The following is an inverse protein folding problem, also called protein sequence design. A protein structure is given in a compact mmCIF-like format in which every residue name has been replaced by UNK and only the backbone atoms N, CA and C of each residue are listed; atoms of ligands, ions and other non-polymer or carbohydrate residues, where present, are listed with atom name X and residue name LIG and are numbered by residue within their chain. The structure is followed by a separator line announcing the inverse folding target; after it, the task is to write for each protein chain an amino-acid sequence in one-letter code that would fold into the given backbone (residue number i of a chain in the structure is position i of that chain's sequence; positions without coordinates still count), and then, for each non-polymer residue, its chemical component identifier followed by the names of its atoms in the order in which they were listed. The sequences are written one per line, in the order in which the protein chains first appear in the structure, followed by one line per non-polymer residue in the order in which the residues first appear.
data_IF_713266042991
#
_entry.id   IF_713266042991
#
_cell.length_a   1.000
_cell.length_b   1.000
_cell.length_c   1.000
_cell.angle_alpha   90.00
_cell.angle_beta   90.00
_cell.angle_gamma   90.00
#
_symmetry.space_group_name_H-M   'P 1'
#
loop_
_entity.id
_entity.type
_entity.pdbx_description
1 polymer ?
#
# COMPACT_ATOMS: atom_id res chain seq x y z
N UNK A 1 66.43 -3.69 -15.11
CA UNK A 1 66.66 -2.16 -16.12
C UNK A 1 65.33 -2.70 -17.34
N UNK A 2 65.01 -3.71 -17.87
CA UNK A 2 64.33 -4.28 -18.94
C UNK A 2 62.54 -3.27 -18.80
N UNK A 3 62.27 -3.65 -17.40
CA UNK A 3 60.54 -3.02 -17.10
C UNK A 3 60.37 -1.58 -17.25
N UNK A 4 61.12 -0.72 -17.13
CA UNK A 4 60.91 0.84 -17.04
C UNK A 4 60.80 0.67 -18.40
N UNK A 5 61.34 -0.04 -19.59
CA UNK A 5 61.45 -0.32 -21.08
C UNK A 5 59.92 0.27 -21.59
N UNK A 6 59.25 -0.59 -20.71
CA UNK A 6 57.49 -0.81 -21.43
C UNK A 6 56.50 -0.54 -20.76
N UNK A 7 57.00 0.76 -19.97
CA UNK A 7 56.09 1.31 -19.10
C UNK A 7 56.06 2.74 -19.61
N UNK A 8 54.49 3.10 -19.68
CA UNK A 8 53.87 4.68 -20.41
C UNK A 8 55.00 6.05 -20.01
N UNK A 9 54.91 6.72 -20.16
CA UNK A 9 55.28 8.15 -19.81
C UNK A 9 55.00 8.67 -18.91
N UNK A 10 54.00 8.66 -18.74
CA UNK A 10 52.96 9.30 -17.61
C UNK A 10 52.92 8.38 -16.34
N UNK A 11 53.14 7.11 -16.58
CA UNK A 11 53.89 6.64 -15.17
C UNK A 11 55.56 6.57 -14.89
N UNK A 12 56.18 6.87 -15.72
CA UNK A 12 57.54 7.11 -15.53
C UNK A 12 57.67 8.15 -15.08
N UNK A 13 56.86 9.60 -15.41
CA UNK A 13 56.80 10.71 -14.50
C UNK A 13 56.43 10.43 -13.24
N UNK A 14 55.39 9.83 -12.76
CA UNK A 14 54.60 9.80 -12.09
C UNK A 14 55.61 9.31 -10.50
N UNK A 15 56.15 8.02 -11.03
CA UNK A 15 57.28 7.21 -10.68
C UNK A 15 58.64 8.20 -10.02
N UNK A 16 59.09 8.99 -10.60
CA UNK A 16 59.90 10.25 -10.65
C UNK A 16 59.52 10.93 -9.84
N UNK A 17 58.63 11.50 -9.56
CA UNK A 17 57.80 12.06 -8.60
C UNK A 17 58.15 11.94 -7.38
N UNK A 18 57.41 10.26 -7.04
CA UNK A 18 57.13 9.74 -5.99
C UNK A 18 58.59 9.39 -5.30
N UNK A 19 59.59 9.50 -6.28
CA UNK A 19 61.70 9.29 -5.80
C UNK A 19 61.60 10.64 -5.41
N UNK A 20 60.77 11.49 -5.28
CA UNK A 20 61.17 13.02 -4.69
C UNK A 20 62.13 13.64 -6.09
N UNK A 21 61.74 13.45 -7.40
CA UNK A 21 62.81 13.63 -8.59
C UNK A 21 61.48 15.02 -8.78
N UNK A 22 62.28 16.10 -10.07
CA UNK A 22 60.96 17.33 -10.30
C UNK A 22 60.95 17.22 -11.78
N UNK A 23 60.38 16.29 -12.23
CA UNK A 23 60.59 15.76 -14.24
C UNK A 23 60.30 16.91 -14.43
N UNK A 24 61.01 17.02 -15.59
CA UNK A 24 60.42 18.35 -16.51
C UNK A 24 59.15 18.06 -17.20
N UNK A 25 58.07 19.11 -17.85
CA UNK A 25 57.09 17.94 -18.71
C UNK A 25 57.23 17.71 -19.99
N UNK A 26 58.39 18.08 -20.65
CA UNK A 26 58.90 17.65 -21.67
C UNK A 26 59.67 16.74 -21.76
N UNK A 27 60.20 15.90 -20.87
CA UNK A 27 61.29 14.54 -20.96
C UNK A 27 60.74 13.46 -21.49
N UNK A 28 61.49 13.08 -22.65
CA UNK A 28 61.17 11.76 -23.84
C UNK A 28 61.41 10.91 -22.39
N UNK A 29 60.83 9.66 -22.47
CA UNK A 29 60.89 8.63 -22.11
C UNK A 29 62.42 8.02 -21.73
N UNK A 30 63.27 7.68 -22.20
CA UNK A 30 64.73 7.89 -22.21
C UNK A 30 65.54 8.67 -21.14
N UNK A 31 64.87 9.91 -20.91
CA UNK A 31 65.68 11.19 -20.12
C UNK A 31 64.73 10.55 -18.91
N UNK A 32 63.74 10.25 -18.70
CA UNK A 32 63.07 10.03 -17.63
C UNK A 32 63.36 8.76 -17.13
N UNK A 33 63.96 7.94 -17.64
CA UNK A 33 64.77 6.87 -17.08
C UNK A 33 65.87 6.83 -16.69
N UNK A 34 66.78 7.48 -17.63
CA UNK A 34 68.24 8.43 -17.06
C UNK A 34 67.86 8.77 -15.91
N UNK A 35 67.12 9.33 -15.59
CA UNK A 35 66.73 10.49 -14.21
C UNK A 35 66.38 9.69 -12.95
N UNK A 36 65.68 8.59 -13.19
CA UNK A 36 65.30 7.86 -12.30
C UNK A 36 65.95 6.52 -12.13
N UNK A 37 67.23 5.94 -12.82
CA UNK A 37 68.06 5.04 -12.76
C UNK A 37 69.77 6.22 -11.98
N UNK A 38 70.30 7.23 -12.12
CA UNK A 38 70.70 8.06 -11.71
C UNK A 38 70.65 8.91 -10.10
N UNK A 39 69.50 8.35 -9.65
CA UNK A 39 69.06 8.73 -8.59
C UNK A 39 69.84 8.28 -7.29
N UNK A 40 69.86 9.01 -6.25
CA UNK A 40 71.59 8.56 -5.22
C UNK A 40 70.74 7.48 -4.41
N UNK A 41 69.55 6.83 -4.59
CA UNK A 41 69.27 5.82 -3.31
C UNK A 41 68.38 4.80 -4.49
N UNK A 42 68.83 4.41 -6.07
CA UNK A 42 68.06 3.74 -6.82
C UNK A 42 68.14 2.35 -6.41
N UNK A 43 67.48 1.87 -6.29
CA UNK A 43 66.76 0.24 -5.66
C UNK A 43 65.75 -0.54 -7.16
N UNK A 44 66.43 -1.10 -7.49
CA UNK A 44 65.57 -2.05 -8.66
C UNK A 44 64.15 -2.50 -7.60
N UNK A 45 64.31 -3.36 -6.85
CA UNK A 45 63.24 -4.12 -6.18
C UNK A 45 62.42 -2.68 -5.94
N UNK A 46 62.75 -1.73 -4.97
CA UNK A 46 61.37 -0.74 -4.77
C UNK A 46 61.13 -0.02 -5.82
N UNK A 47 61.92 0.68 -6.94
CA UNK A 47 61.46 1.46 -7.76
C UNK A 47 60.49 0.36 -8.82
N UNK A 48 60.62 -0.95 -9.10
CA UNK A 48 59.54 -2.13 -9.60
C UNK A 48 58.17 -2.04 -9.03
N UNK A 49 58.22 -2.14 -7.83
CA UNK A 49 57.36 -2.13 -6.58
C UNK A 49 56.15 -1.00 -6.64
N UNK A 50 56.97 0.34 -6.78
CA UNK A 50 56.91 1.19 -6.50
C UNK A 50 55.63 1.63 -8.24
N UNK A 51 56.24 1.65 -9.42
CA UNK A 51 55.89 1.08 -10.74
C UNK A 51 54.67 0.24 -10.51
N UNK A 52 54.73 -1.04 -9.97
CA UNK A 52 53.70 -1.86 -10.07
C UNK A 52 52.17 -1.23 -9.59
N UNK A 53 52.81 -0.75 -8.07
CA UNK A 53 51.76 0.06 -7.27
C UNK A 53 50.66 1.38 -8.21
N UNK A 54 51.61 2.54 -8.82
CA UNK A 54 51.25 3.54 -9.73
C UNK A 54 50.58 2.81 -10.95
N UNK A 55 51.43 1.66 -11.47
CA UNK A 55 50.49 1.08 -12.55
C UNK A 55 48.94 0.35 -12.45
N UNK A 56 48.72 -0.19 -11.68
CA UNK A 56 47.37 -0.68 -10.59
C UNK A 56 46.98 0.74 -10.31
N UNK A 57 47.06 1.41 -9.00
CA UNK A 57 46.10 2.22 -9.25
C UNK A 57 45.32 3.36 -10.08
N UNK A 58 46.23 3.59 -11.55
CA UNK A 58 46.00 4.19 -12.37
C UNK A 58 44.95 3.59 -13.10
N UNK A 59 45.38 1.84 -13.57
CA UNK A 59 44.49 1.27 -14.11
C UNK A 59 43.07 0.89 -13.48
N UNK A 60 43.32 1.17 -12.34
CA UNK A 60 42.04 1.07 -11.63
C UNK A 60 40.96 2.22 -11.81
N UNK A 61 41.75 3.41 -11.03
CA UNK A 61 41.15 4.85 -11.71
C UNK A 61 40.54 4.76 -12.90
N UNK A 62 41.47 4.34 -14.05
CA UNK A 62 40.38 4.11 -15.01
C UNK A 62 39.12 3.38 -15.58
N UNK A 63 39.41 2.28 -15.52
CA UNK A 63 38.42 1.61 -15.12
C UNK A 63 37.12 1.99 -14.39
N UNK A 64 37.22 2.70 -13.32
CA UNK A 64 35.96 2.90 -12.34
C UNK A 64 35.56 3.85 -13.28
N UNK A 65 36.34 5.12 -13.75
CA UNK A 65 35.93 5.83 -14.71
C UNK A 65 35.03 5.52 -15.91
N UNK A 66 35.18 4.24 -16.62
CA UNK A 66 34.76 3.93 -18.07
C UNK A 66 33.68 3.04 -17.42
N UNK A 67 33.82 2.31 -15.93
CA UNK A 67 32.32 1.99 -15.35
C UNK A 67 31.08 2.71 -15.11
N UNK A 68 31.29 4.04 -14.53
CA UNK A 68 30.70 5.22 -14.28
C UNK A 68 30.18 5.52 -15.14
N UNK A 69 30.80 6.15 -16.33
CA UNK A 69 30.15 6.89 -17.94
C UNK A 69 29.06 5.35 -18.55
N UNK A 70 29.51 4.48 -18.53
CA UNK A 70 28.98 3.41 -19.26
C UNK A 70 27.56 3.11 -18.15
N UNK A 71 27.49 3.57 -16.93
CA UNK A 71 26.19 2.90 -15.66
C UNK A 71 25.55 4.71 -16.43
N UNK A 72 26.04 5.52 -16.20
CA UNK A 72 25.51 7.15 -17.26
C UNK A 72 24.61 6.86 -18.55
N UNK A 73 25.36 6.28 -19.45
CA UNK A 73 24.83 6.55 -20.58
C UNK A 73 23.43 5.91 -20.29
N UNK A 74 23.48 4.29 -19.80
CA UNK A 74 22.39 2.97 -19.79
C UNK A 74 21.42 4.43 -18.98
N UNK A 75 22.17 4.67 -17.51
CA UNK A 75 20.35 5.34 -17.77
C UNK A 75 19.91 6.42 -18.41
N UNK A 76 20.34 7.33 -18.75
CA UNK A 76 19.76 8.08 -19.83
C UNK A 76 19.05 7.59 -21.35
N UNK A 77 19.64 6.39 -21.75
CA UNK A 77 18.85 5.58 -22.72
C UNK A 77 17.41 5.06 -22.31
N UNK A 78 17.80 4.46 -20.48
CA UNK A 78 16.35 3.63 -19.54
C UNK A 78 15.18 5.41 -19.49
N UNK A 79 16.03 6.26 -19.35
CA UNK A 79 15.22 7.44 -19.17
C UNK A 79 14.43 8.22 -20.40
N UNK A 80 15.56 7.92 -21.49
CA UNK A 80 14.49 8.40 -22.86
C UNK A 80 13.62 6.84 -23.29
N UNK A 81 13.50 6.49 -22.98
CA UNK A 81 12.38 4.85 -23.13
C UNK A 81 11.55 5.60 -22.40
N UNK A 82 11.66 5.62 -21.08
CA UNK A 82 10.66 5.83 -20.38
C UNK A 82 9.78 6.99 -20.77
N UNK A 83 10.53 8.18 -21.34
CA UNK A 83 10.08 9.07 -21.49
C UNK A 83 8.75 8.99 -23.03
N UNK A 84 9.69 8.24 -23.89
CA UNK A 84 8.68 7.69 -25.07
C UNK A 84 7.41 7.07 -24.76
N UNK A 85 7.57 5.84 -24.16
CA UNK A 85 6.71 5.62 -23.82
C UNK A 85 5.43 6.42 -22.67
N UNK A 86 5.64 6.88 -22.07
CA UNK A 86 5.32 7.85 -21.53
C UNK A 86 4.39 8.95 -22.76
N UNK A 87 5.05 9.45 -23.74
CA UNK A 87 4.72 10.45 -24.64
C UNK A 87 3.31 9.12 -25.61
N UNK A 88 3.75 7.97 -25.63
CA UNK A 88 3.12 6.60 -26.52
C UNK A 88 1.82 6.80 -25.88
N UNK A 89 1.66 6.69 -24.45
CA UNK A 89 0.63 6.76 -24.02
C UNK A 89 0.08 7.51 -24.04
N UNK A 90 0.13 8.87 -23.88
CA UNK A 90 -0.57 10.15 -23.90
C UNK A 90 -1.29 9.79 -24.64
N UNK A 91 -0.51 9.57 -26.19
CA UNK A 91 -1.10 9.83 -27.70
C UNK A 91 -2.23 8.78 -27.75
N UNK A 92 -2.21 7.68 -27.10
CA UNK A 92 -3.35 6.48 -27.15
C UNK A 92 -4.16 6.94 -26.10
N UNK A 93 -4.51 7.77 -25.34
CA UNK A 93 -5.37 8.26 -24.53
C UNK A 93 -6.01 9.23 -25.17
N UNK A 94 -5.38 10.30 -25.83
CA UNK A 94 -5.94 11.20 -26.81
C UNK A 94 -6.66 10.46 -27.91
N UNK A 95 -6.44 9.56 -28.33
CA UNK A 95 -6.84 8.94 -29.51
C UNK A 95 -8.32 8.57 -29.05
N UNK A 96 -7.97 7.87 -28.33
CA UNK A 96 -9.19 6.96 -27.20
C UNK A 96 -10.41 8.12 -26.96
N UNK A 97 -10.04 9.19 -26.50
CA UNK A 97 -10.71 9.99 -26.40
C UNK A 97 -10.71 10.74 -27.36
N UNK A 98 -10.50 11.15 -28.36
CA UNK A 98 -11.18 11.72 -30.06
C UNK A 98 -12.29 10.65 -30.98
N UNK A 99 -11.54 9.35 -30.35
CA UNK A 99 -13.08 7.89 -30.44
C UNK A 99 -13.68 8.28 -30.36
N UNK A 100 -13.72 7.99 -28.64
CA UNK A 100 -14.91 8.82 -27.84
C UNK A 100 -15.67 9.77 -28.28
N UNK A 101 -15.19 10.92 -29.23
CA UNK A 101 -16.06 12.22 -29.47
C UNK A 101 -16.48 12.28 -31.20
N UNK A 102 -15.99 11.16 -31.78
CA UNK A 102 -16.14 11.07 -33.19
C UNK A 102 -16.91 9.74 -33.85
N UNK A 103 -17.38 9.24 -32.65
CA UNK A 103 -18.58 8.31 -32.85
C UNK A 103 -20.29 8.84 -33.30
N UNK A 104 -20.66 8.33 -34.27
CA UNK A 104 -21.74 9.24 -34.35
C UNK A 104 -22.73 8.57 -33.32
N UNK A 105 -23.72 9.38 -32.79
CA UNK A 105 -24.56 9.67 -32.33
C UNK A 105 -25.39 8.77 -32.30
N UNK A 106 -25.56 7.24 -32.79
CA UNK A 106 -26.61 6.55 -32.51
C UNK A 106 -27.47 6.48 -31.22
N UNK A 107 -28.57 7.57 -31.12
CA UNK A 107 -29.15 7.36 -30.32
C UNK A 107 -30.21 6.29 -29.89
N UNK A 108 -29.26 5.59 -29.49
CA UNK A 108 -29.96 4.32 -28.66
C UNK A 108 -28.46 3.87 -27.79
N UNK A 109 -27.09 4.57 -27.45
CA UNK A 109 -26.97 3.97 -25.63
C UNK A 109 -28.57 4.36 -24.91
N UNK A 110 -28.93 3.57 -24.32
CA UNK A 110 -29.52 3.57 -22.90
C UNK A 110 -28.36 4.01 -22.50
N UNK A 111 -28.60 5.17 -21.83
CA UNK A 111 -27.66 5.76 -20.66
C UNK A 111 -28.18 4.52 -19.78
N UNK A 112 -27.33 3.74 -18.99
CA UNK A 112 -27.87 2.39 -18.12
C UNK A 112 -27.25 2.47 -16.80
N UNK A 113 -27.81 3.49 -16.02
CA UNK A 113 -27.69 4.11 -14.88
C UNK A 113 -27.05 2.54 -14.11
N UNK A 114 -27.27 1.55 -14.26
CA UNK A 114 -27.02 0.18 -13.74
C UNK A 114 -25.37 0.31 -14.04
N UNK A 115 -24.87 0.53 -15.09
CA UNK A 115 -23.22 0.16 -15.18
C UNK A 115 -22.47 1.10 -14.30
N UNK A 116 -22.92 2.34 -14.42
CA UNK A 116 -21.97 3.70 -13.75
C UNK A 116 -21.74 3.54 -11.89
N UNK A 117 -23.21 2.76 -11.64
CA UNK A 117 -23.15 2.87 -10.26
C UNK A 117 -22.35 1.34 -9.54
N UNK A 118 -22.73 0.36 -10.05
CA UNK A 118 -22.30 -1.02 -10.21
C UNK A 118 -20.65 -0.62 -10.70
N UNK A 119 -19.48 0.30 -11.02
CA UNK A 119 -18.36 0.50 -11.19
C UNK A 119 -18.08 1.35 -10.09
N UNK A 120 -18.98 2.26 -9.77
CA UNK A 120 -18.40 3.36 -9.03
C UNK A 120 -18.85 3.15 -7.15
N UNK A 121 -19.89 2.15 -7.21
CA UNK A 121 -20.01 1.73 -5.39
C UNK A 121 -19.16 0.58 -5.24
N UNK A 122 -18.08 0.77 -4.08
CA UNK A 122 -17.11 -0.18 -3.83
C UNK A 122 -18.22 -1.69 -3.26
N UNK A 123 -18.00 -2.63 -3.55
CA UNK A 123 -18.75 -3.58 -3.28
C UNK A 123 -18.91 -4.11 -1.67
N UNK A 124 -20.31 -3.93 -0.55
CA UNK A 124 -20.51 -4.04 0.69
C UNK A 124 -19.71 -5.22 0.87
N UNK A 125 -18.54 -4.71 2.05
CA UNK A 125 -18.10 -5.82 3.12
C UNK A 125 -18.81 -6.28 4.56
N UNK A 126 -19.48 -6.95 4.19
CA UNK A 126 -20.27 -7.41 5.74
C UNK A 126 -19.30 -7.42 6.76
N UNK A 127 -18.07 -8.04 6.82
CA UNK A 127 -17.04 -7.88 8.68
C UNK A 127 -16.27 -6.45 8.16
N UNK A 128 -16.38 -5.88 7.14
CA UNK A 128 -15.77 -4.13 7.97
C UNK A 128 -16.73 -3.02 7.58
N UNK A 129 -17.70 -3.01 6.53
CA UNK A 129 -18.28 -1.84 6.32
C UNK A 129 -19.18 -1.58 7.45
N UNK A 130 -19.63 -0.57 7.99
CA UNK A 130 -20.52 -0.58 8.65
C UNK A 130 -22.05 0.04 7.56
N UNK A 131 -23.07 -0.56 7.49
CA UNK A 131 -24.47 -0.35 6.79
C UNK A 131 -24.85 0.65 6.33
N UNK A 132 -24.58 1.83 7.68
CA UNK A 132 -24.95 2.85 7.62
C UNK A 132 -24.54 3.85 6.58
N UNK A 133 -22.86 3.99 6.63
CA UNK A 133 -22.21 4.40 5.86
C UNK A 133 -22.21 4.27 4.29
N UNK A 134 -22.35 2.70 3.99
CA UNK A 134 -23.02 2.54 2.76
C UNK A 134 -23.63 3.07 2.30
N UNK A 135 -24.58 2.58 2.85
CA UNK A 135 -26.26 3.36 2.19
C UNK A 135 -26.03 4.83 1.82
N UNK A 136 -25.63 5.67 3.33
CA UNK A 136 -25.01 6.90 2.73
C UNK A 136 -24.66 7.18 1.47
N UNK A 137 -23.37 6.61 1.52
CA UNK A 137 -22.59 6.33 -0.32
C UNK A 137 -23.90 6.21 -1.19
N UNK A 138 -24.32 5.36 -1.23
CA UNK A 138 -25.50 4.53 -2.32
C UNK A 138 -26.11 5.66 -2.47
N UNK A 139 -26.62 6.65 -1.78
CA UNK A 139 -27.61 7.91 -1.82
C UNK A 139 -27.04 8.56 -2.24
N UNK A 140 -26.38 9.59 -1.79
CA UNK A 140 -25.42 10.40 -2.73
C UNK A 140 -24.92 10.10 -4.14
N UNK A 141 -24.76 8.80 -4.36
CA UNK A 141 -23.92 8.11 -6.05
C UNK A 141 -25.23 8.19 -6.42
N UNK A 142 -26.18 7.59 -6.14
CA UNK A 142 -27.72 7.47 -6.95
C UNK A 142 -28.33 8.92 -7.13
N UNK A 143 -28.30 9.74 -6.13
CA UNK A 143 -28.35 11.63 -6.49
C UNK A 143 -27.69 11.95 -7.50
N UNK A 144 -26.39 12.06 -7.38
CA UNK A 144 -25.51 12.70 -8.00
C UNK A 144 -25.81 12.47 -9.57
N UNK A 145 -25.73 10.78 -10.10
CA UNK A 145 -26.23 10.01 -11.10
C UNK A 145 -27.94 10.15 -11.61
N UNK A 146 -28.76 11.03 -11.03
CA UNK A 146 -30.25 11.80 -11.03
C UNK A 146 -30.89 9.89 -11.27
N UNK A 147 -31.02 9.29 -10.81
CA UNK A 147 -31.47 7.94 -10.68
C UNK A 147 -32.91 7.79 -9.65
N UNK A 148 -33.61 7.83 -10.66
CA UNK A 148 -35.44 7.58 -10.06
C UNK A 148 -35.36 6.53 -8.78
N UNK A 149 -35.68 6.89 -7.81
CA UNK A 149 -35.95 7.03 -6.14
C UNK A 149 -36.52 5.15 -6.62
N UNK A 150 -37.49 5.22 -7.56
CA UNK A 150 -38.32 4.27 -7.59
C UNK A 150 -36.98 2.73 -8.57
N UNK A 151 -36.29 3.30 -8.78
CA UNK A 151 -35.55 2.01 -9.31
C UNK A 151 -34.08 1.87 -8.22
N UNK A 152 -34.08 2.49 -7.10
CA UNK A 152 -33.05 2.78 -5.73
C UNK A 152 -32.53 1.28 -5.57
N UNK A 153 -33.65 0.48 -5.00
CA UNK A 153 -33.52 -0.93 -4.82
C UNK A 153 -33.32 -1.90 -5.52
N UNK A 154 -33.28 -1.95 -6.39
CA UNK A 154 -33.13 -2.97 -7.70
C UNK A 154 -31.42 -2.65 -7.48
N UNK A 155 -30.86 -1.42 -7.24
CA UNK A 155 -29.53 -1.05 -7.76
C UNK A 155 -28.60 -1.94 -6.12
N UNK A 156 -29.54 -1.66 -5.66
CA UNK A 156 -28.88 -1.65 -4.32
C UNK A 156 -28.94 -3.53 -3.81
N UNK A 157 -29.93 -4.37 -4.28
CA UNK A 157 -29.57 -5.94 -4.46
C UNK A 157 -28.26 -6.01 -5.35
N UNK A 158 -28.49 -5.26 -6.38
CA UNK A 158 -27.14 -5.63 -7.33
C UNK A 158 -26.05 -5.52 -6.72
N UNK A 159 -25.58 -4.02 -5.93
CA UNK A 159 -24.40 -3.78 -5.54
C UNK A 159 -24.02 -5.10 -4.02
N UNK A 160 -25.01 -5.43 -3.85
CA UNK A 160 -24.90 -5.87 -1.77
C UNK A 160 -24.65 -7.58 -2.27
N UNK A 161 -23.60 -8.26 -1.43
CA UNK A 161 -23.33 -9.66 -1.32
C UNK A 161 -24.69 -10.52 -1.59
N UNK A 162 -24.59 -11.36 -2.08
CA UNK A 162 -25.58 -12.59 -2.51
C UNK A 162 -26.10 -12.65 -1.09
N UNK A 163 -25.72 -12.97 0.12
CA UNK A 163 -26.13 -13.37 1.55
C UNK A 163 -27.40 -12.20 1.80
N UNK A 164 -26.77 -10.70 1.71
CA UNK A 164 -27.72 -9.95 1.95
C UNK A 164 -28.71 -9.72 1.09
N UNK A 165 -28.52 -9.42 0.02
CA UNK A 165 -29.63 -9.94 -1.48
C UNK A 165 -31.08 -10.75 -1.01
N UNK A 166 -30.24 -12.07 -0.18
CA UNK A 166 -31.58 -12.73 -0.46
C UNK A 166 -32.12 -12.76 0.82
N UNK A 167 -31.96 -11.43 2.05
CA UNK A 167 -33.00 -11.24 2.84
C UNK A 167 -33.82 -10.13 2.38
N UNK A 168 -33.85 -9.34 1.63
CA UNK A 168 -34.19 -8.22 0.50
C UNK A 168 -35.44 -9.31 -0.02
N UNK A 169 -34.75 -10.05 -0.46
CA UNK A 169 -35.97 -11.29 -1.44
C UNK A 169 -37.12 -11.81 -0.77
N UNK A 170 -36.83 -12.03 0.63
CA UNK A 170 -37.83 -12.78 2.24
C UNK A 170 -39.23 -12.09 2.36
N UNK A 171 -38.95 -10.68 1.91
CA UNK A 171 -39.90 -9.72 2.15
C UNK A 171 -41.07 -9.48 1.56
N UNK A 172 -42.31 -8.97 1.41
CA UNK A 172 -43.32 -8.96 0.59
C UNK A 172 -42.68 -8.37 -0.51
N UNK A 173 -43.38 -8.42 -1.59
CA UNK A 173 -43.05 -7.50 -2.77
C UNK A 173 -43.02 -6.09 -2.94
N UNK A 174 -44.22 -5.51 -2.02
CA UNK A 174 -44.57 -4.09 -1.61
C UNK A 174 -43.61 -3.42 -0.82
N UNK A 175 -42.94 -4.33 0.13
CA UNK A 175 -42.33 -3.62 1.02
C UNK A 175 -40.31 -3.33 0.86
N UNK A 176 -40.27 -4.82 -0.37
CA UNK A 176 -39.00 -5.36 -0.88
C UNK A 176 -38.85 -4.74 -2.33
N UNK A 177 -39.53 -3.44 -2.57
CA UNK A 177 -39.55 -2.26 -3.73
C UNK A 177 -39.58 -1.14 -3.07
N UNK A 178 -40.04 -0.74 -1.92
CA UNK A 178 -39.60 0.18 -1.24
C UNK A 178 -38.32 0.67 -0.80
N UNK A 179 -37.76 1.30 -1.15
CA UNK A 179 -36.29 1.78 -0.79
C UNK A 179 -35.37 1.79 1.07
N UNK A 180 -37.18 3.05 1.54
CA UNK A 180 -37.04 3.32 2.96
C UNK A 180 -36.96 1.99 3.72
N UNK A 181 -38.19 1.25 3.27
CA UNK A 181 -38.31 -0.21 4.36
C UNK A 181 -37.33 -0.87 4.31
N UNK A 182 -36.40 -1.09 3.16
CA UNK A 182 -34.97 -1.81 2.47
C UNK A 182 -34.06 -1.21 3.61
N UNK A 183 -34.42 0.06 3.93
CA UNK A 183 -33.13 0.65 4.32
C UNK A 183 -33.21 0.22 5.56
N UNK A 184 -34.58 0.81 6.32
CA UNK A 184 -35.18 0.72 7.69
C UNK A 184 -34.52 -0.96 8.40
N UNK A 185 -34.84 -2.08 7.42
CA UNK A 185 -34.69 -3.43 7.59
C UNK A 185 -32.71 -3.87 7.52
N UNK A 186 -32.58 -3.30 7.08
CA UNK A 186 -30.59 -3.34 6.31
C UNK A 186 -30.13 -2.82 7.73
N UNK A 187 -30.09 -1.28 7.81
CA UNK A 187 -29.92 -0.66 9.22
C UNK A 187 -30.39 -1.35 10.16
N UNK A 188 -31.19 -2.05 11.05
CA UNK A 188 -31.65 -2.81 12.06
C UNK A 188 -31.14 -4.22 11.72
N UNK A 189 -31.18 -4.68 10.60
CA UNK A 189 -29.91 -5.99 10.76
C UNK A 189 -28.57 -6.09 11.05
N UNK A 190 -28.15 -5.21 10.36
CA UNK A 190 -26.62 -4.55 10.21
C UNK A 190 -26.22 -3.34 11.39
N UNK A 191 -27.10 -3.34 11.61
CA UNK A 191 -26.61 -2.41 13.36
C UNK A 191 -25.54 -3.21 13.76
N UNK A 192 -24.63 -1.55 13.94
CA UNK A 192 -23.34 -2.41 15.07
C UNK A 192 -23.91 -2.31 16.15
N UNK A 193 -24.48 -3.60 16.37
CA UNK A 193 -25.07 -4.34 17.95
C UNK A 193 -23.84 -4.38 19.22
N UNK A 194 -23.84 -4.42 20.16
CA UNK A 194 -22.89 -4.02 21.03
C UNK A 194 -21.72 -5.84 21.05
N UNK A 195 -22.49 -6.67 20.20
CA UNK A 195 -21.33 -7.71 19.97
C UNK A 195 -20.51 -7.89 18.61
N UNK A 196 -20.53 -6.15 17.75
CA UNK A 196 -19.92 -6.07 16.71
C UNK A 196 -18.48 -4.89 17.61
N UNK A 197 -19.20 -3.97 18.22
CA UNK A 197 -18.22 -2.96 19.33
C UNK A 197 -17.57 -3.61 20.21
N UNK A 198 -17.78 -5.08 20.78
CA UNK A 198 -16.99 -5.77 21.52
C UNK A 198 -15.69 -6.42 20.46
N UNK A 199 -16.19 -7.17 19.20
CA UNK A 199 -15.64 -7.88 18.34
C UNK A 199 -14.21 -6.79 18.32
N UNK A 200 -14.90 -5.32 17.21
CA UNK A 200 -13.77 -4.46 17.22
C UNK A 200 -12.42 -4.19 18.49
N UNK A 201 -13.70 -4.32 19.52
CA UNK A 201 -12.51 -3.88 20.89
C UNK A 201 -11.47 -5.29 21.55
N UNK A 202 -12.19 -6.63 20.78
CA UNK A 202 -11.29 -7.84 21.55
C UNK A 202 -10.47 -7.94 20.62
N UNK A 203 -10.60 -7.79 19.03
CA UNK A 203 -9.78 -7.99 18.03
C UNK A 203 -8.76 -7.28 17.15
N UNK A 204 -9.01 -6.02 17.45
CA UNK A 204 -8.19 -5.04 17.05
C UNK A 204 -6.33 -4.94 17.47
N UNK A 205 -6.04 -4.52 16.44
CA UNK A 205 -4.44 -4.47 16.42
C UNK A 205 -3.57 -3.58 16.18
N UNK A 206 -2.71 -3.22 16.79
CA UNK A 206 -2.09 -1.67 16.66
C UNK A 206 -1.75 -1.67 14.93
N UNK A 207 -2.05 -0.72 14.37
CA UNK A 207 -1.41 -0.73 12.79
C UNK A 207 0.25 -0.41 13.00
N UNK A 208 1.08 -0.08 12.31
CA UNK A 208 2.04 -0.06 11.85
C UNK A 208 2.07 1.34 11.61
N UNK A 209 1.49 1.89 11.21
CA UNK A 209 1.22 3.33 10.93
C UNK A 209 0.75 4.35 11.53
N UNK A 210 0.05 3.90 12.89
CA UNK A 210 -0.62 4.51 13.65
C UNK A 210 0.16 5.07 14.98
N UNK A 211 0.18 5.78 15.56
CA UNK A 211 0.47 6.75 16.92
C UNK A 211 0.01 5.41 17.95
N UNK A 212 0.38 5.12 19.37
CA UNK A 212 -0.02 4.52 20.39
C UNK A 212 -0.99 5.52 20.96
N UNK A 213 -1.48 6.82 20.49
CA UNK A 213 -2.72 7.56 21.35
C UNK A 213 -3.67 7.31 20.05
N UNK A 214 -3.35 7.27 18.96
CA UNK A 214 -4.15 7.22 17.91
C UNK A 214 -5.33 5.51 18.09
N UNK A 215 -4.33 4.77 18.78
CA UNK A 215 -4.89 3.33 19.20
C UNK A 215 -5.55 3.42 20.05
N UNK A 216 -4.85 4.18 21.50
CA UNK A 216 -6.12 3.93 22.57
C UNK A 216 -7.17 5.14 21.86
N UNK A 217 -7.51 6.03 21.54
CA UNK A 217 -9.23 6.57 21.03
C UNK A 217 -9.72 6.10 20.22
N UNK A 218 -9.24 5.05 19.54
CA UNK A 218 -9.98 4.18 18.62
C UNK A 218 -10.31 3.07 19.38
N UNK A 219 -9.85 1.88 20.28
CA UNK A 219 -9.91 1.32 21.20
C UNK A 219 -10.92 2.15 22.36
N UNK A 220 -10.68 3.07 22.72
CA UNK A 220 -11.85 3.67 23.51
C UNK A 220 -13.23 4.02 22.75
N UNK A 221 -12.78 4.69 21.54
CA UNK A 221 -14.42 5.04 21.05
C UNK A 221 -15.23 3.34 20.83
N UNK A 222 -14.53 2.33 20.39
CA UNK A 222 -15.54 0.86 20.65
C UNK A 222 -15.90 0.50 21.48
N UNK A 223 -15.19 0.78 22.76
CA UNK A 223 -15.48 0.24 24.11
C UNK A 223 -16.69 1.21 24.37
N UNK A 224 -16.83 2.63 24.27
CA UNK A 224 -17.72 3.43 24.43
C UNK A 224 -18.46 2.68 23.87
N UNK A 225 -18.67 2.74 22.57
CA UNK A 225 -19.86 1.85 21.79
C UNK A 225 -20.49 1.25 22.45
N UNK A 226 -20.01 -0.20 22.93
CA UNK A 226 -20.14 -1.24 23.09
C UNK A 226 -21.47 -0.79 24.20
N UNK A 227 -20.38 0.24 25.85
CA UNK A 227 -21.08 0.33 26.65
C UNK A 227 -23.10 0.76 26.24
N UNK A 228 -22.61 2.01 25.61
CA UNK A 228 -23.64 2.62 24.86
C UNK A 228 -24.72 1.58 24.57
N UNK A 229 -24.12 0.58 23.72
CA UNK A 229 -25.20 -0.17 22.80
C UNK A 229 -26.04 -0.65 24.20
N UNK A 230 -25.71 -1.65 24.82
CA UNK A 230 -25.92 -2.27 25.76
C UNK A 230 -26.82 -1.43 27.74
N UNK A 231 -26.30 0.03 26.90
CA UNK A 231 -27.16 0.17 27.80
C UNK A 231 -26.78 0.44 29.23
N UNK A 232 -25.04 0.30 29.03
CA UNK A 232 -24.82 0.44 30.47
C UNK A 232 -24.19 1.44 31.49
N UNK A 233 -25.44 1.62 32.75
CA UNK A 233 -25.57 3.05 33.34
C UNK A 233 -24.50 2.81 34.71
N UNK A 234 -24.39 1.59 34.85
CA UNK A 234 -23.68 1.61 36.33
C UNK A 234 -22.19 0.59 36.63
N UNK A 235 -21.24 0.53 37.24
CA UNK A 235 -20.03 0.22 37.06
C UNK A 235 -20.42 -1.61 37.79
N UNK A 236 -21.34 -1.66 38.53
CA UNK A 236 -21.54 -3.46 38.29
C UNK A 236 -22.32 -3.93 37.57
N UNK A 237 -22.90 -3.34 36.46
CA UNK A 237 -23.48 -3.89 34.92
C UNK A 237 -22.26 -4.02 34.08
N UNK A 238 -21.08 -3.38 34.49
CA UNK A 238 -19.94 -2.90 33.68
C UNK A 238 -19.05 -4.36 34.02
N UNK A 239 -18.65 -4.24 35.28
CA UNK A 239 -17.95 -5.93 35.69
C UNK A 239 -18.51 -7.09 35.42
N UNK A 240 -20.02 -7.04 35.36
CA UNK A 240 -21.19 -8.02 34.76
C UNK A 240 -20.67 -8.42 33.07
N UNK A 241 -20.55 -7.35 32.49
CA UNK A 241 -20.48 -7.34 30.93
C UNK A 241 -18.89 -7.79 31.00
N UNK A 242 -17.74 -7.53 31.57
CA UNK A 242 -16.39 -7.90 31.48
C UNK A 242 -15.97 -9.54 32.04
N UNK A 243 -16.59 -9.37 33.35
CA UNK A 243 -16.61 -11.40 33.25
C UNK A 243 -17.49 -11.85 32.34
N UNK A 244 -18.73 -11.55 31.99
CA UNK A 244 -19.53 -12.83 31.22
C UNK A 244 -18.33 -12.61 29.59
N UNK A 245 -17.78 -11.80 28.76
CA UNK A 245 -17.09 -11.34 27.92
C UNK A 245 -16.08 -12.76 27.91
N UNK A 246 -15.60 -12.57 29.29
CA UNK A 246 -14.06 -13.47 29.22
C UNK A 246 -14.46 -14.68 29.22
N UNK A 247 -15.42 -15.24 29.93
CA UNK A 247 -16.47 -16.02 30.76
C UNK A 247 -16.39 -16.78 28.68
N UNK A 248 -16.88 -16.10 28.06
CA UNK A 248 -17.10 -16.41 26.66
C UNK A 248 -16.18 -16.49 25.66
N UNK A 249 -15.12 -15.42 25.78
CA UNK A 249 -13.66 -16.18 25.22
C UNK A 249 -13.26 -17.32 25.56
N UNK A 250 -13.47 -17.65 26.69
CA UNK A 250 -12.92 -18.77 27.31
C UNK A 250 -13.57 -20.54 26.82
N UNK A 251 -14.86 -20.28 26.97
CA UNK A 251 -15.66 -21.38 26.26
C UNK A 251 -15.79 -21.97 25.01
N UNK A 252 -15.11 -20.76 24.28
CA UNK A 252 -15.71 -20.82 22.54
C UNK A 252 -14.77 -21.65 22.22
N UNK A 253 -14.28 -23.12 22.96
CA UNK A 253 -14.03 -24.33 22.19
C UNK A 253 -14.71 -25.63 22.39
N UNK A 254 -15.10 -25.30 23.44
CA UNK A 254 -15.61 -26.58 24.36
C UNK A 254 -17.80 -27.06 24.83
N UNK A 255 -18.01 -25.70 24.61
CA UNK A 255 -19.55 -25.75 25.76
C UNK A 255 -20.96 -25.14 24.93
N UNK A 256 -21.45 -25.46 23.35
CA UNK A 256 -22.44 -25.04 23.20
C UNK A 256 -23.47 -26.18 23.07
N UNK A 257 -22.87 -26.92 23.96
CA UNK A 257 -24.34 -28.45 24.37
C UNK A 257 -24.77 -27.84 25.80
N UNK A 258 -24.31 -27.39 26.74
CA UNK A 258 -24.29 -27.13 28.04
C UNK A 258 -24.99 -26.27 28.67
N UNK A 259 -24.84 -25.01 27.96
CA UNK A 259 -25.15 -23.41 28.93
C UNK A 259 -26.69 -23.13 28.53
N UNK A 260 -27.67 -24.01 27.25
CA UNK A 260 -28.79 -23.81 26.70
C UNK A 260 -29.85 -23.92 28.24
N UNK A 261 -28.87 -25.01 29.08
CA UNK A 261 -30.22 -25.24 30.65
C UNK A 261 -29.61 -24.48 31.78
N UNK A 262 -28.62 -23.69 31.46
CA UNK A 262 -28.62 -22.68 32.92
C UNK A 262 -28.97 -21.29 32.63
N UNK A 263 -29.04 -20.71 31.25
CA UNK A 263 -29.66 -19.00 31.11
C UNK A 263 -30.91 -19.08 31.06
N UNK A 264 -31.66 -20.04 30.63
CA UNK A 264 -33.35 -20.37 30.98
C UNK A 264 -34.08 -20.21 31.83
N UNK A 265 -32.87 -20.68 33.11
CA UNK A 265 -33.30 -20.17 34.44
C UNK A 265 -32.99 -18.84 35.00
N UNK A 266 -32.48 -18.11 34.05
CA UNK A 266 -32.13 -16.68 34.57
C UNK A 266 -33.44 -15.79 33.87
N UNK A 267 -33.69 -15.84 32.90
CA UNK A 267 -34.96 -15.43 32.09
C UNK A 267 -36.29 -15.71 33.09
N UNK A 268 -36.29 -16.63 34.00
CA UNK A 268 -37.50 -16.48 34.45
C UNK A 268 -37.48 -16.30 36.02
N UNK A 269 -36.26 -15.60 36.54
CA UNK A 269 -36.48 -14.91 37.64
C UNK A 269 -36.25 -13.25 37.60
N UNK A 270 -35.53 -12.79 36.53
CA UNK A 270 -35.53 -11.48 36.47
C UNK A 270 -36.68 -11.07 35.32
N UNK A 271 -38.07 -10.94 36.29
CA UNK A 271 -39.61 -10.48 35.49
C UNK A 271 -39.23 -9.11 34.48
N UNK A 272 -39.09 -9.67 33.62
CA UNK A 272 -38.93 -8.45 32.61
C UNK A 272 -39.46 -9.34 31.08
N UNK A 273 -40.68 -9.58 31.30
CA UNK A 273 -41.71 -9.80 29.85
C UNK A 273 -42.07 -7.90 29.29
#
# INVERSE_FOLDING_TARGET
MAFLGKSRKDYLRMLATELGLAPSDNLKIIELKDLITNCERYDEEFVKDMLSVIVEERTATEKQKSAELEEKQKAVVVAQQREREFELEKMKIQLEVQKLSQAPVTSQQLENPKLELIRIIPRFNSKEDEMGLYLTIFERQAKFLNIPEKTWTAYLIGSLPPDIAQLITREDEDDAQNYEKVKEMLLKRFRVTGDRFRQYFSQQKKNLDSTWRDFYFELSSYFEGWIKELKITTFDQLKSLIIADQIKRKNSSKYQRTLSGYLGGFERSSGIG
#
